data_IF_773275729898
#
_entry.id   IF_773275729898
#
_cell.length_a   1.000
_cell.length_b   1.000
_cell.length_c   1.000
_cell.angle_alpha   90.00
_cell.angle_beta   90.00
_cell.angle_gamma   90.00
#
_symmetry.space_group_name_H-M   'P 1'
#
loop_
_entity.id
_entity.type
_entity.pdbx_description
1 polymer ?
#
# COMPACT_ATOMS: atom_id res chain seq x y z
N UNK A 1 -33.82 -26.61 -0.83
CA UNK A 1 -34.03 -25.84 -1.86
C UNK A 1 -32.64 -25.15 -2.73
N UNK A 2 -32.88 -25.39 -3.94
CA UNK A 2 -31.68 -24.60 -4.61
C UNK A 2 -31.83 -23.18 -4.76
N UNK A 3 -31.21 -22.41 -4.32
CA UNK A 3 -31.14 -21.05 -4.44
C UNK A 3 -30.35 -20.74 -5.53
N UNK A 4 -31.43 -20.28 -6.56
CA UNK A 4 -30.24 -20.27 -7.76
C UNK A 4 -28.67 -19.42 -7.03
N UNK A 5 -27.71 -19.44 -7.88
CA UNK A 5 -26.42 -18.74 -7.65
C UNK A 5 -26.40 -17.08 -7.30
N UNK A 6 -27.57 -16.78 -7.99
CA UNK A 6 -27.94 -15.49 -8.14
C UNK A 6 -28.35 -15.10 -6.74
N UNK A 7 -29.52 -15.85 -6.14
CA UNK A 7 -30.34 -15.94 -5.01
C UNK A 7 -29.11 -15.92 -3.62
N UNK A 8 -28.37 -16.94 -4.01
CA UNK A 8 -27.43 -17.18 -3.07
C UNK A 8 -26.22 -15.52 -2.23
N UNK A 9 -25.90 -15.22 -3.82
CA UNK A 9 -24.91 -14.15 -3.75
C UNK A 9 -26.19 -12.52 -3.61
N UNK A 10 -27.12 -12.29 -3.21
CA UNK A 10 -28.15 -11.69 -3.03
C UNK A 10 -28.39 -11.70 -1.41
N UNK A 11 -28.77 -12.64 -1.20
CA UNK A 11 -28.71 -12.87 0.13
C UNK A 11 -27.31 -12.91 1.01
N UNK A 12 -26.10 -12.63 0.45
CA UNK A 12 -24.37 -12.88 0.92
C UNK A 12 -23.96 -11.50 0.77
N UNK A 13 -24.73 -10.53 -0.16
CA UNK A 13 -24.01 -8.99 -0.27
C UNK A 13 -23.87 -8.27 0.66
N UNK A 14 -24.95 -8.54 1.72
CA UNK A 14 -24.72 -7.16 2.82
C UNK A 14 -23.50 -7.52 3.12
N UNK A 15 -23.07 -8.88 3.67
CA UNK A 15 -21.33 -9.87 4.53
C UNK A 15 -20.58 -9.55 3.46
N UNK A 16 -20.26 -9.84 2.29
CA UNK A 16 -19.70 -9.63 1.14
C UNK A 16 -19.31 -7.96 1.21
N UNK A 17 -20.29 -7.40 1.29
CA UNK A 17 -19.89 -5.80 1.22
C UNK A 17 -18.98 -4.92 2.22
N UNK A 18 -19.70 -5.46 4.06
CA UNK A 18 -19.24 -4.95 5.15
C UNK A 18 -17.40 -5.69 4.92
N UNK A 19 -17.23 -6.94 4.63
CA UNK A 19 -16.21 -7.30 3.89
C UNK A 19 -15.08 -6.80 3.20
N UNK A 20 -15.85 -6.16 1.94
CA UNK A 20 -15.24 -5.13 1.03
C UNK A 20 -15.44 -4.03 1.85
N UNK A 21 -15.79 -3.03 2.61
CA UNK A 21 -15.49 -1.99 3.62
C UNK A 21 -14.31 -2.16 3.97
N UNK A 22 -14.07 -3.17 5.00
CA UNK A 22 -13.03 -3.69 5.83
C UNK A 22 -11.62 -3.63 4.88
N UNK A 23 -11.86 -4.19 3.71
CA UNK A 23 -10.51 -4.57 3.18
C UNK A 23 -9.96 -3.30 2.71
N UNK A 24 -11.26 -2.27 1.90
CA UNK A 24 -10.98 -0.35 1.10
C UNK A 24 -10.62 0.02 2.59
N UNK A 25 -10.82 -0.10 4.03
CA UNK A 25 -10.46 0.73 4.28
C UNK A 25 -8.94 0.44 5.17
N UNK A 26 -8.94 -0.51 5.29
CA UNK A 26 -7.24 -1.05 6.03
C UNK A 26 -6.20 -0.40 4.69
N UNK A 27 -7.09 -1.08 3.48
CA UNK A 27 -6.33 -0.58 1.97
C UNK A 27 -6.13 1.34 1.90
N UNK A 28 -7.13 1.80 2.39
CA UNK A 28 -6.70 3.42 2.42
C UNK A 28 -6.30 4.17 3.67
N UNK A 29 -6.24 3.46 4.40
CA UNK A 29 -5.28 4.05 5.45
C UNK A 29 -3.33 3.33 5.72
N UNK A 30 -4.05 2.68 4.94
CA UNK A 30 -2.39 1.72 4.95
C UNK A 30 -1.66 2.44 3.74
N UNK A 31 -2.27 2.78 2.50
CA UNK A 31 -1.87 3.76 1.17
C UNK A 31 -1.24 4.76 1.99
N UNK A 32 -2.00 5.85 2.99
CA UNK A 32 -2.02 6.79 3.50
C UNK A 32 -1.16 6.96 3.95
N UNK A 33 -0.65 6.29 4.92
CA UNK A 33 0.60 5.65 5.65
C UNK A 33 1.94 5.69 4.99
N UNK A 34 1.70 4.54 4.01
CA UNK A 34 2.82 4.34 2.88
C UNK A 34 2.97 5.72 2.11
N UNK A 35 2.08 6.41 1.73
CA UNK A 35 2.95 8.09 0.87
C UNK A 35 3.27 8.52 1.87
N UNK A 36 2.74 9.03 2.87
CA UNK A 36 3.58 9.88 3.51
C UNK A 36 4.62 9.61 3.91
N UNK A 37 4.73 8.36 4.84
CA UNK A 37 6.23 7.87 5.15
C UNK A 37 7.08 7.28 4.18
N UNK A 38 6.39 6.76 3.26
CA UNK A 38 7.42 6.86 1.98
C UNK A 38 8.05 8.33 1.20
N UNK A 39 7.15 9.11 1.19
CA UNK A 39 7.86 10.56 0.35
C UNK A 39 8.77 10.94 1.41
N UNK A 40 8.23 10.85 2.43
CA UNK A 40 9.58 11.28 3.82
C UNK A 40 10.63 10.45 3.78
N UNK A 41 10.55 9.04 3.53
CA UNK A 41 12.09 8.01 3.41
C UNK A 41 12.45 8.67 1.98
N UNK A 42 11.98 8.99 1.17
CA UNK A 42 12.31 8.89 -0.40
C UNK A 42 13.18 10.26 -0.13
N UNK A 43 12.85 11.47 0.36
CA UNK A 43 13.85 12.58 0.29
C UNK A 43 14.40 12.35 1.31
N UNK A 44 14.46 12.16 2.08
CA UNK A 44 15.74 11.46 3.79
C UNK A 44 16.60 11.17 3.07
N UNK A 45 16.33 9.96 1.99
CA UNK A 45 17.43 9.70 1.51
C UNK A 45 18.24 9.89 0.29
N UNK A 46 17.78 11.16 -0.70
CA UNK A 46 18.24 12.16 -0.61
C UNK A 46 19.33 13.31 -0.19
N UNK A 47 19.36 13.22 0.97
CA UNK A 47 19.63 14.30 1.79
C UNK A 47 21.35 14.21 1.59
N UNK A 48 21.93 12.93 1.47
CA UNK A 48 23.39 12.78 1.43
C UNK A 48 23.23 12.20 2.73
N UNK A 49 23.52 12.07 4.34
CA UNK A 49 23.80 11.53 4.80
C UNK A 49 24.30 10.20 5.25
N UNK A 50 25.67 9.63 5.31
CA UNK A 50 25.67 8.38 5.24
C UNK A 50 24.86 7.29 5.96
N UNK A 51 24.67 7.73 7.63
CA UNK A 51 24.48 6.83 8.63
C UNK A 51 23.18 6.89 8.61
N UNK A 52 22.10 7.72 8.39
CA UNK A 52 20.82 7.81 7.46
C UNK A 52 20.33 7.45 6.58
N UNK A 53 21.06 7.20 5.45
CA UNK A 53 21.20 5.96 4.24
C UNK A 53 21.30 4.86 4.57
N UNK A 54 21.97 4.66 5.99
CA UNK A 54 22.10 3.07 6.23
C UNK A 54 21.00 3.04 7.25
N UNK A 55 20.81 3.37 7.80
CA UNK A 55 19.39 3.42 8.51
C UNK A 55 18.15 2.69 7.84
N UNK A 56 18.12 3.92 6.55
CA UNK A 56 16.96 3.78 5.76
C UNK A 56 16.96 2.71 4.94
N UNK A 57 18.10 2.04 4.39
CA UNK A 57 18.28 0.90 3.79
C UNK A 57 18.49 -0.69 4.59
N UNK A 58 18.78 -0.53 5.81
CA UNK A 58 18.13 -1.12 6.75
C UNK A 58 17.07 -1.84 6.71
N UNK A 59 16.07 -0.54 7.02
CA UNK A 59 14.57 -0.50 6.89
C UNK A 59 13.88 -0.72 5.67
N UNK A 60 14.60 -1.07 4.61
CA UNK A 60 13.81 -1.37 3.29
C UNK A 60 14.24 -2.41 2.86
N UNK A 61 15.53 -3.44 3.18
CA UNK A 61 15.86 -4.92 2.90
C UNK A 61 14.93 -5.48 4.16
N UNK A 62 15.21 -4.77 5.12
CA UNK A 62 14.04 -5.90 6.33
C UNK A 62 12.87 -6.50 5.90
N UNK A 63 11.99 -4.63 5.48
CA UNK A 63 10.46 -4.89 5.01
C UNK A 63 10.68 -5.73 3.43
N UNK A 64 11.54 -5.80 2.42
CA UNK A 64 12.07 -6.95 1.19
C UNK A 64 12.31 -8.74 1.53
N UNK A 65 13.27 -8.68 3.24
CA UNK A 65 13.79 -10.06 3.14
C UNK A 65 13.05 -10.73 3.76
N UNK A 66 11.78 -10.21 4.40
CA UNK A 66 11.14 -10.71 6.06
C UNK A 66 9.70 -10.54 4.60
N UNK A 67 8.88 -11.69 4.96
CA UNK A 67 7.38 -11.32 4.16
C UNK A 67 6.29 -10.48 4.99
N UNK A 68 5.54 -10.28 4.58
CA UNK A 68 4.37 -8.93 5.05
C UNK A 68 3.74 -9.98 6.14
N UNK A 69 3.45 -11.08 6.07
CA UNK A 69 2.51 -12.24 6.94
C UNK A 69 3.83 -12.10 8.13
N UNK A 70 5.20 -12.29 7.78
CA UNK A 70 5.73 -12.17 9.35
C UNK A 70 5.92 -11.25 10.50
N UNK A 71 5.45 -10.65 9.30
CA UNK A 71 5.16 -8.87 10.01
C UNK A 71 4.11 -8.11 10.82
N UNK A 72 3.04 -9.06 10.04
CA UNK A 72 1.82 -8.83 11.28
C UNK A 72 1.62 -9.79 11.84
N UNK A 73 2.55 -10.91 12.08
CA UNK A 73 2.24 -11.64 13.50
C UNK A 73 3.30 -11.22 14.37
N UNK A 74 4.20 -10.51 14.31
CA UNK A 74 5.00 -10.24 14.96
C UNK A 74 4.35 -8.76 15.71
N UNK A 75 4.03 -8.31 14.78
CA UNK A 75 3.21 -6.57 15.88
C UNK A 75 1.92 -7.41 16.12
N UNK A 76 0.98 -7.94 15.82
CA UNK A 76 -0.27 -8.51 16.56
C UNK A 76 0.11 -9.51 17.96
N UNK A 77 1.09 -10.70 18.01
CA UNK A 77 0.90 -11.37 18.67
C UNK A 77 2.45 -10.78 19.58
N UNK A 78 3.72 -10.35 18.96
CA UNK A 78 5.11 -10.12 19.90
C UNK A 78 4.76 -8.45 20.98
N UNK A 79 3.68 -7.83 19.93
CA UNK A 79 3.82 -6.10 20.82
C UNK A 79 2.95 -6.57 22.36
N UNK A 80 2.08 -7.17 22.35
CA UNK A 80 1.25 -7.76 24.16
C UNK A 80 2.41 -8.46 24.44
N UNK A 81 3.20 -8.75 23.91
CA UNK A 81 3.70 -10.28 24.71
C UNK A 81 5.47 -9.45 25.55
N UNK A 82 6.17 -8.57 24.58
CA UNK A 82 7.31 -8.01 24.66
C UNK A 82 6.81 -6.55 25.44
N UNK A 83 5.82 -5.95 25.17
CA UNK A 83 6.01 -4.37 25.68
C UNK A 83 3.99 -3.81 26.66
N UNK A 84 3.71 -5.31 26.78
CA UNK A 84 2.35 -4.95 27.05
C UNK A 84 0.93 -4.50 26.52
N UNK A 85 1.81 -4.13 25.13
CA UNK A 85 0.37 -3.46 24.13
C UNK A 85 -0.16 -4.11 23.19
N UNK A 86 -1.86 -3.87 23.24
CA UNK A 86 -2.67 -4.61 23.00
C UNK A 86 -3.50 -3.95 21.77
N UNK A 87 -2.65 -4.02 20.58
CA UNK A 87 -3.32 -3.17 19.48
C UNK A 87 -4.66 -3.91 18.61
N UNK A 88 -5.92 -3.47 18.18
CA UNK A 88 -6.69 -4.24 17.61
C UNK A 88 -6.07 -4.55 16.50
N UNK A 89 -6.47 -5.91 15.76
CA UNK A 89 -6.28 -6.79 14.15
C UNK A 89 -6.15 -5.54 13.11
N UNK A 90 -7.34 -5.10 13.04
CA UNK A 90 -7.45 -3.96 12.30
C UNK A 90 -5.93 -2.60 11.99
N UNK A 91 -5.91 -2.68 13.03
CA UNK A 91 -4.65 -1.61 13.30
C UNK A 91 -3.46 -1.84 12.98
N UNK A 92 -3.18 -3.39 13.77
CA UNK A 92 -2.27 -4.18 13.21
C UNK A 92 -1.87 -3.81 11.66
N UNK A 93 -2.84 -4.59 11.05
CA UNK A 93 -3.09 -4.76 9.45
C UNK A 93 -2.72 -3.35 8.88
N UNK A 94 -3.31 -2.16 9.46
CA UNK A 94 -3.01 -0.81 8.66
C UNK A 94 -1.83 -0.22 9.12
N UNK A 95 -1.21 -0.43 10.28
CA UNK A 95 0.21 -0.17 10.55
C UNK A 95 1.40 -1.10 9.83
N UNK A 96 1.38 -1.94 9.97
CA UNK A 96 2.12 -3.20 9.06
C UNK A 96 2.57 -3.05 7.60
N UNK A 97 1.09 -2.68 6.62
CA UNK A 97 0.70 -2.30 5.51
C UNK A 97 1.13 -1.19 5.03
N UNK A 98 1.03 -0.04 6.22
CA UNK A 98 1.46 1.38 5.42
C UNK A 98 2.92 1.54 6.05
N UNK A 99 3.88 0.60 6.81
CA UNK A 99 5.60 0.61 7.34
C UNK A 99 5.88 0.27 6.10
N UNK A 100 5.35 -1.06 5.36
CA UNK A 100 6.04 -2.01 4.55
C UNK A 100 5.60 -1.04 3.19
N UNK A 101 4.20 -0.49 2.61
CA UNK A 101 4.52 0.10 1.62
C UNK A 101 5.21 1.51 1.89
N UNK A 102 5.39 2.10 2.67
CA UNK A 102 6.36 3.50 3.11
C UNK A 102 7.33 2.89 3.11
N UNK A 103 8.35 1.87 2.74
CA UNK A 103 9.51 1.30 2.66
C UNK A 103 9.24 1.62 0.79
N UNK A 104 8.81 0.47 0.33
CA UNK A 104 8.81 0.75 -1.23
C UNK A 104 8.07 2.02 -1.78
N UNK A 105 7.43 2.88 -1.14
CA UNK A 105 6.98 4.05 -2.37
C UNK A 105 8.32 4.78 -2.04
N UNK A 106 9.28 5.17 -0.90
CA UNK A 106 10.09 5.60 -0.53
C UNK A 106 11.13 5.45 -1.49
N UNK A 107 11.42 4.63 -1.77
CA UNK A 107 11.99 3.88 -2.49
C UNK A 107 12.05 4.50 -4.09
N UNK A 108 10.76 4.18 -4.14
CA UNK A 108 10.13 5.03 -5.50
C UNK A 108 10.65 6.49 -5.62
N UNK A 109 10.02 7.22 -4.73
CA UNK A 109 10.35 8.88 -4.61
C UNK A 109 11.86 8.86 -4.41
N UNK A 110 12.54 8.14 -4.07
CA UNK A 110 14.11 8.24 -4.27
C UNK A 110 14.73 8.16 -4.90
N UNK A 111 13.87 7.58 -6.09
CA UNK A 111 14.16 7.01 -7.52
C UNK A 111 14.06 8.11 -8.44
N UNK A 112 12.76 8.64 -8.35
CA UNK A 112 12.09 9.88 -9.24
C UNK A 112 12.86 10.94 -8.92
N UNK A 113 13.29 11.47 -7.76
CA UNK A 113 14.21 12.58 -7.40
C UNK A 113 15.89 12.36 -7.67
N UNK A 114 16.14 11.46 -7.92
CA UNK A 114 17.55 11.27 -8.08
C UNK A 114 17.90 11.15 -9.67
N UNK A 115 16.44 10.53 -10.36
CA UNK A 115 16.29 10.68 -11.43
C UNK A 115 16.48 12.41 -12.65
N UNK A 116 15.81 13.11 -11.21
CA UNK A 116 16.18 14.42 -11.64
C UNK A 116 16.85 15.46 -12.51
N UNK A 117 17.14 16.34 -13.84
CA UNK A 117 18.40 16.41 -13.93
C UNK A 117 19.24 17.59 -12.53
N UNK A 118 20.20 17.14 -12.68
CA UNK A 118 21.30 17.81 -11.42
C UNK A 118 21.02 19.81 -11.76
N UNK A 119 20.75 20.03 -13.03
CA UNK A 119 20.97 21.23 -13.15
C UNK A 119 19.43 22.14 -12.68
N UNK A 120 18.17 21.05 -12.07
CA UNK A 120 16.73 22.12 -11.34
C UNK A 120 17.50 22.38 -9.76
N UNK A 121 18.52 21.61 -9.63
CA UNK A 121 18.68 21.80 -7.63
C UNK A 121 19.39 22.77 -8.03
N UNK A 122 20.87 23.06 -8.93
CA UNK A 122 22.17 24.16 -9.38
C UNK A 122 20.82 25.21 -9.50
N UNK A 123 19.99 25.38 -10.36
CA UNK A 123 19.37 26.62 -10.18
C UNK A 123 18.57 27.35 -9.21
N UNK A 124 17.72 26.29 -8.80
CA UNK A 124 17.25 26.37 -7.28
C UNK A 124 17.85 27.43 -6.21
N UNK A 125 19.30 26.60 -6.01
CA UNK A 125 20.20 26.95 -4.87
C UNK A 125 20.46 28.32 -5.71
N UNK A 126 20.54 28.60 -6.71
CA UNK A 126 21.12 29.93 -7.62
C UNK A 126 20.40 30.96 -7.08
N UNK A 127 19.30 31.01 -7.15
CA UNK A 127 18.25 32.04 -7.19
C UNK A 127 17.74 32.10 -5.76
N UNK A 128 18.60 31.21 -4.77
CA UNK A 128 18.39 31.79 -3.21
C UNK A 128 17.37 30.62 -2.89
N UNK A 129 16.89 29.38 -2.82
CA UNK A 129 16.15 29.04 -2.18
C UNK A 129 16.94 27.84 -1.70
N UNK A 130 16.41 27.92 -0.05
CA UNK A 130 16.82 27.17 1.12
C UNK A 130 16.42 25.60 0.64
N UNK A 131 17.13 24.60 2.14
CA UNK A 131 16.93 23.38 1.31
C UNK A 131 15.08 22.53 1.49
N UNK A 132 14.50 23.32 2.20
CA UNK A 132 13.05 22.36 1.85
C UNK A 132 12.67 23.44 1.11
N UNK A 133 12.80 25.20 0.40
CA UNK A 133 11.73 25.38 -0.27
C UNK A 133 12.78 24.73 -1.69
N UNK A 134 13.76 24.19 -1.59
CA UNK A 134 14.21 23.43 -2.92
C UNK A 134 13.55 22.33 -3.59
N UNK A 135 13.12 21.31 -2.36
CA UNK A 135 12.36 20.38 -2.73
C UNK A 135 10.91 20.35 -2.59
N UNK A 136 10.15 21.72 -1.94
CA UNK A 136 8.99 21.69 -1.89
C UNK A 136 8.16 22.20 -3.22
N UNK A 137 8.78 23.42 -3.62
CA UNK A 137 8.76 24.29 -5.10
C UNK A 137 9.66 23.55 -6.57
N UNK A 138 10.46 22.55 -5.90
CA UNK A 138 11.23 22.13 -7.40
C UNK A 138 10.97 21.04 -7.28
N UNK A 139 11.75 20.18 -6.28
CA UNK A 139 12.20 18.59 -6.71
C UNK A 139 10.93 18.06 -6.53
N UNK A 140 9.58 18.32 -5.43
CA UNK A 140 8.98 17.26 -5.30
C UNK A 140 7.77 17.52 -6.35
N UNK A 141 7.15 18.61 -6.80
CA UNK A 141 6.64 18.73 -7.97
C UNK A 141 6.58 18.25 -9.44
N UNK A 142 8.21 18.37 -9.69
CA UNK A 142 8.58 17.69 -10.72
C UNK A 142 8.69 15.86 -10.55
N UNK A 143 9.36 15.89 -9.36
CA UNK A 143 9.18 14.19 -9.63
C UNK A 143 7.72 13.46 -9.33
N UNK A 144 6.91 14.41 -8.86
CA UNK A 144 5.58 13.67 -8.34
C UNK A 144 5.03 12.63 -10.08
N UNK A 145 5.59 13.84 -11.08
CA UNK A 145 4.96 12.74 -12.36
C UNK A 145 5.72 11.39 -12.58
N UNK A 146 7.15 11.74 -12.18
CA UNK A 146 7.72 10.59 -11.82
C UNK A 146 7.48 8.95 -11.43
N UNK A 147 7.35 9.64 -10.04
CA UNK A 147 6.69 8.58 -9.14
C UNK A 147 5.13 8.18 -9.10
N UNK A 148 4.52 8.99 -9.47
CA UNK A 148 2.97 8.46 -9.55
C UNK A 148 2.84 7.25 -10.38
N UNK A 149 2.90 6.92 -11.51
CA UNK A 149 2.78 6.16 -11.99
C UNK A 149 3.26 4.80 -11.17
N UNK A 150 4.70 4.47 -10.71
CA UNK A 150 5.40 3.54 -10.29
C UNK A 150 4.53 3.30 -8.89
N UNK A 151 4.10 4.39 -8.22
CA UNK A 151 2.96 3.99 -6.93
C UNK A 151 1.90 4.03 -7.37
N UNK A 152 1.26 4.25 -7.82
CA UNK A 152 -0.10 3.04 -8.37
C UNK A 152 0.08 1.96 -7.62
N UNK A 153 1.09 1.28 -8.75
CA UNK A 153 1.43 0.14 -8.54
C UNK A 153 1.74 -1.01 -7.31
N UNK A 154 2.12 0.06 -6.48
CA UNK A 154 2.42 -0.42 -5.32
C UNK A 154 1.38 -0.74 -4.30
N UNK A 155 0.52 0.49 -4.66
CA UNK A 155 -1.26 0.74 -3.93
C UNK A 155 -2.00 -0.48 -4.28
N UNK A 156 -1.85 -0.75 -5.81
CA UNK A 156 -2.50 -1.97 -6.17
C UNK A 156 -2.12 -3.09 -5.41
N UNK A 157 -0.85 -3.51 -4.64
CA UNK A 157 0.19 -4.09 -4.21
C UNK A 157 -0.90 -4.10 -2.54
N UNK A 158 -0.73 -3.26 -2.07
CA UNK A 158 -1.64 -3.11 -0.71
C UNK A 158 -2.88 -3.56 -0.82
N UNK A 159 -3.65 -3.21 -1.74
CA UNK A 159 -4.95 -3.65 -1.69
C UNK A 159 -4.91 -5.02 -1.25
N UNK A 160 -3.94 -5.89 -2.26
CA UNK A 160 -4.15 -7.32 -2.97
C UNK A 160 -3.43 -7.89 -1.80
N UNK A 161 -2.37 -7.31 -1.06
CA UNK A 161 -1.49 -7.69 0.15
C UNK A 161 -2.60 -7.97 1.83
N UNK A 162 -3.47 -6.70 1.68
CA UNK A 162 -4.66 -6.46 2.73
C UNK A 162 -5.38 -7.68 3.47
N UNK A 163 -5.51 -8.90 2.15
CA UNK A 163 -6.24 -10.14 2.38
C UNK A 163 -5.74 -11.03 3.33
N UNK A 164 -4.09 -10.64 4.03
CA UNK A 164 -3.25 -11.38 4.57
C UNK A 164 -3.74 -11.03 6.19
N UNK A 165 -4.66 -9.95 6.25
CA UNK A 165 -5.27 -9.73 7.69
C UNK A 165 -6.37 -11.02 8.14
N UNK A 166 -6.76 -11.55 7.49
CA UNK A 166 -7.20 -12.81 7.82
C UNK A 166 -6.78 -13.83 8.81
N UNK A 167 -5.64 -13.77 8.42
CA UNK A 167 -4.57 -14.45 9.45
C UNK A 167 -4.57 -14.44 10.88
N UNK A 168 -5.32 -12.70 10.60
CA UNK A 168 -4.97 -11.95 12.46
C UNK A 168 -6.27 -12.41 12.83
N UNK A 169 -7.21 -12.25 12.33
CA UNK A 169 -8.78 -12.72 12.57
C UNK A 169 -9.75 -11.34 11.99
N UNK A 170 -8.54 -10.52 10.68
CA UNK A 170 -9.66 -9.45 10.80
C UNK A 170 -10.85 -10.01 9.77
N UNK A 171 -11.98 -10.01 9.39
CA UNK A 171 -12.90 -10.05 9.00
C UNK A 171 -13.21 -8.88 7.57
N UNK A 172 -12.27 -9.29 6.66
CA UNK A 172 -11.95 -8.49 5.41
C UNK A 172 -13.12 -9.39 4.43
N UNK A 173 -12.61 -9.05 3.27
CA UNK A 173 -13.97 -9.57 2.17
C UNK A 173 -13.30 -10.99 1.99
N UNK A 174 -12.21 -11.58 1.73
CA UNK A 174 -12.23 -12.80 1.76
C UNK A 174 -12.37 -13.70 3.11
N UNK A 175 -12.32 -13.27 4.20
CA UNK A 175 -12.67 -13.87 5.86
C UNK A 175 -14.49 -13.91 5.45
N UNK A 176 -15.25 -12.81 4.89
CA UNK A 176 -16.57 -12.59 4.66
C UNK A 176 -17.02 -14.16 3.81
N UNK A 177 -16.30 -14.32 2.71
CA UNK A 177 -16.41 -15.10 1.39
C UNK A 177 -15.58 -16.69 2.05
N UNK A 178 -14.52 -16.68 3.08
CA UNK A 178 -14.79 -17.89 3.67
C UNK A 178 -15.90 -18.26 4.31
N UNK A 179 -16.30 -17.85 5.38
CA UNK A 179 -17.57 -18.28 6.37
C UNK A 179 -18.74 -18.20 5.39
N UNK A 180 -18.96 -17.62 4.45
CA UNK A 180 -19.91 -18.06 3.41
C UNK A 180 -20.01 -19.55 3.05
N UNK A 181 -18.91 -19.69 2.43
CA UNK A 181 -18.32 -20.80 1.62
C UNK A 181 -18.55 -21.79 3.18
N UNK A 182 -18.30 -22.11 3.92
CA UNK A 182 -17.93 -23.04 5.22
C UNK A 182 -19.55 -23.27 5.90
N UNK A 183 -20.59 -22.25 5.24
CA UNK A 183 -21.84 -22.62 5.87
C UNK A 183 -22.64 -22.82 4.64
N UNK A 184 -22.48 -22.53 3.17
CA UNK A 184 -22.88 -22.75 1.88
C UNK A 184 -22.52 -23.88 0.94
N UNK A 185 -21.34 -24.11 1.37
CA UNK A 185 -20.51 -25.47 0.39
C UNK A 185 -20.27 -24.80 -1.06
N UNK A 186 -20.55 -23.48 -1.54
CA UNK A 186 -21.18 -22.91 -2.54
C UNK A 186 -19.31 -22.37 -3.08
N UNK A 187 -18.01 -22.60 -2.68
CA UNK A 187 -16.87 -22.04 -3.17
C UNK A 187 -16.62 -21.93 -4.75
N UNK A 188 -17.06 -22.09 -5.69
CA UNK A 188 -16.39 -21.70 -7.05
C UNK A 188 -17.04 -19.80 -6.82
N UNK A 189 -18.24 -19.75 -6.82
CA UNK A 189 -19.49 -18.70 -6.72
C UNK A 189 -18.71 -17.47 -5.91
N UNK A 190 -18.31 -17.85 -5.11
CA UNK A 190 -18.29 -17.00 -4.10
C UNK A 190 -17.11 -16.40 -3.94
N UNK A 191 -15.77 -17.42 -4.58
CA UNK A 191 -14.24 -16.90 -4.79
C UNK A 191 -14.46 -16.29 -6.34
N UNK A 192 -15.53 -16.17 -7.16
CA UNK A 192 -16.01 -15.98 -8.55
C UNK A 192 -16.37 -14.28 -8.34
N UNK A 193 -16.86 -14.24 -6.98
CA UNK A 193 -17.41 -12.70 -6.69
C UNK A 193 -15.97 -12.09 -5.75
N UNK A 194 -15.48 -12.87 -5.67
CA UNK A 194 -14.49 -12.03 -4.54
C UNK A 194 -13.07 -11.72 -5.98
N UNK A 195 -13.10 -12.60 -7.10
CA UNK A 195 -12.23 -12.23 -7.88
C UNK A 195 -12.72 -10.74 -8.68
N UNK A 196 -14.07 -10.89 -9.12
CA UNK A 196 -15.00 -9.61 -9.78
C UNK A 196 -14.64 -8.30 -8.66
N UNK A 197 -14.79 -8.66 -7.50
CA UNK A 197 -14.49 -7.25 -6.48
C UNK A 197 -12.71 -7.52 -6.65
N UNK A 198 -11.76 -8.41 -6.80
CA UNK A 198 -10.27 -7.28 -6.49
C UNK A 198 -10.10 -6.87 -8.01
N UNK A 199 -10.55 -7.56 -9.15
CA UNK A 199 -10.17 -6.91 -10.35
C UNK A 199 -11.24 -5.51 -10.53
N UNK A 200 -12.38 -5.49 -10.34
CA UNK A 200 -13.15 -3.72 -10.24
C UNK A 200 -12.11 -3.06 -9.38
N UNK A 201 -11.52 -3.30 -8.47
CA UNK A 201 -11.08 -2.27 -7.20
C UNK A 201 -9.18 -2.28 -8.06
N UNK A 202 -8.86 -2.92 -8.51
CA UNK A 202 -7.34 -3.06 -8.74
C UNK A 202 -7.47 -2.53 -10.23
N UNK A 203 -8.06 -3.08 -10.92
CA UNK A 203 -8.21 -3.47 -12.40
C UNK A 203 -8.10 -1.24 -13.23
N UNK A 204 -9.21 -1.02 -12.67
CA UNK A 204 -8.92 0.76 -13.08
C UNK A 204 -7.53 1.39 -12.10
N UNK A 205 -7.19 1.43 -11.84
CA UNK A 205 -5.89 1.78 -11.24
C UNK A 205 -4.73 1.50 -11.56
N UNK A 206 -4.35 0.12 -12.23
CA UNK A 206 -3.52 -0.61 -13.33
C UNK A 206 -3.46 0.57 -14.51
N UNK A 207 -4.69 0.55 -14.98
CA UNK A 207 -5.18 1.15 -16.33
C UNK A 207 -4.59 2.67 -16.57
N UNK A 208 -5.11 3.08 -15.06
CA UNK A 208 -4.65 4.27 -14.64
C UNK A 208 -3.13 4.65 -14.65
N UNK A 209 -2.61 3.77 -14.12
CA UNK A 209 -0.81 3.67 -14.26
C UNK A 209 -0.22 3.96 -15.26
N UNK A 210 -0.44 2.75 -16.39
CA UNK A 210 -0.09 2.82 -17.80
C UNK A 210 -0.49 3.64 -18.93
N UNK A 211 -2.11 4.91 -18.39
CA UNK A 211 -1.91 5.84 -19.51
C UNK A 211 -1.32 7.03 -19.04
N UNK A 212 -0.76 7.12 -17.70
CA UNK A 212 -0.10 8.32 -17.00
C UNK A 212 1.52 8.31 -17.48
N UNK A 213 2.29 6.58 -17.48
CA UNK A 213 3.21 6.06 -17.54
C UNK A 213 3.34 6.16 -19.33
N UNK A 214 2.32 6.30 -20.34
CA UNK A 214 2.54 6.83 -21.70
C UNK A 214 2.51 8.21 -21.89
N UNK A 215 1.64 9.07 -21.10
CA UNK A 215 1.35 10.56 -21.08
C UNK A 215 2.79 10.87 -20.84
N UNK A 216 3.37 10.86 -19.48
CA UNK A 216 4.71 11.06 -19.08
C UNK A 216 6.15 10.68 -19.55
N UNK A 217 5.79 9.57 -20.39
CA UNK A 217 7.00 8.83 -20.79
C UNK A 217 8.21 9.88 -21.75
N UNK A 218 7.38 11.05 -22.11
CA UNK A 218 8.18 12.09 -23.18
C UNK A 218 8.54 12.91 -22.53
N UNK A 219 8.44 13.40 -20.84
CA UNK A 219 8.71 14.98 -19.81
C UNK A 219 9.58 14.32 -19.23
#
# INVERSE_FOLDING_TARGET
MASSGIELLLVSLPQLAMGAGQTLAISALGILFATFGGVLYGVLATLGSRWLNILLRVYLELFRAIPVLVWLYLVFFGLPIFFGLSIPSFWCAVLVLGLWGASEVGEVVRGALQSLPRGQREAGLSIGLGGWQLYAYVLLPQALKRMTPPTINIYTRIIKTSSLAVLIGVVEVIKAGQQIIERTYESVLIYGALFLFFFLVCYPLSAASRVLERRWAHA
#
